data_IF_948871011291
#
_entry.id   IF_948871011291
#
_cell.length_a   1.000
_cell.length_b   1.000
_cell.length_c   1.000
_cell.angle_alpha   90.00
_cell.angle_beta   90.00
_cell.angle_gamma   90.00
#
_symmetry.space_group_name_H-M   'P 1'
#
loop_
_entity.id
_entity.type
_entity.pdbx_description
1 polymer ?
#
# COMPACT_ATOMS: atom_id res chain seq x y z
N UNK A 1 -9.54 -17.70 -21.39
CA UNK A 1 -9.05 -16.88 -21.52
C UNK A 1 -7.61 -17.01 -20.68
N UNK A 2 -6.35 -17.30 -21.43
CA UNK A 2 -5.14 -16.63 -20.47
C UNK A 2 -4.98 -15.18 -19.96
N UNK A 3 -4.95 -15.15 -18.89
CA UNK A 3 -4.69 -13.30 -18.64
C UNK A 3 -3.62 -13.17 -18.67
N UNK A 4 -3.54 -12.57 -19.39
CA UNK A 4 -2.08 -11.37 -20.41
C UNK A 4 -1.59 -10.42 -19.41
N UNK A 5 -1.59 -10.71 -17.75
CA UNK A 5 -0.98 -9.89 -16.53
C UNK A 5 0.36 -9.58 -17.05
N UNK A 6 0.65 -8.48 -17.38
CA UNK A 6 2.23 -8.23 -16.75
C UNK A 6 3.06 -8.71 -15.85
N UNK A 7 3.89 -8.79 -15.89
CA UNK A 7 4.43 -9.12 -14.71
C UNK A 7 4.24 -10.72 -14.01
N UNK A 8 4.16 -11.42 -14.12
CA UNK A 8 3.09 -12.98 -14.29
C UNK A 8 4.07 -13.80 -14.27
N UNK A 9 4.54 -15.01 -13.18
CA UNK A 9 5.05 -16.29 -13.47
C UNK A 9 3.94 -17.27 -13.17
N UNK A 10 3.82 -18.27 -14.01
CA UNK A 10 3.00 -19.49 -13.91
C UNK A 10 2.89 -20.36 -12.68
N UNK A 11 4.49 -20.43 -12.08
CA UNK A 11 4.50 -20.87 -11.07
C UNK A 11 5.40 -20.41 -10.24
N UNK A 12 4.85 -20.96 -8.78
CA UNK A 12 5.02 -20.14 -7.14
C UNK A 12 6.53 -20.60 -6.99
N UNK A 13 7.62 -19.68 -7.16
CA UNK A 13 8.82 -20.15 -6.78
C UNK A 13 8.98 -19.73 -5.27
N UNK A 14 9.87 -20.06 -4.18
CA UNK A 14 10.33 -19.65 -2.84
C UNK A 14 11.06 -18.81 -2.90
N UNK A 15 10.99 -17.58 -3.62
CA UNK A 15 12.42 -16.80 -3.43
C UNK A 15 11.81 -15.84 -2.54
N UNK A 16 13.14 -14.38 -2.15
CA UNK A 16 13.50 -13.78 -1.16
C UNK A 16 12.17 -13.36 -1.46
N UNK A 17 11.85 -12.72 -2.49
CA UNK A 17 10.55 -11.68 -3.01
C UNK A 17 9.24 -12.03 -2.42
N UNK A 18 9.16 -13.75 -2.82
CA UNK A 18 7.98 -14.34 -2.59
C UNK A 18 7.76 -14.00 -0.83
N UNK A 19 8.59 -14.56 -0.28
CA UNK A 19 8.98 -14.34 1.30
C UNK A 19 8.48 -13.46 1.65
N UNK A 20 9.40 -12.34 1.12
CA UNK A 20 9.04 -10.81 1.50
C UNK A 20 7.35 -10.52 1.66
N UNK A 21 7.21 -10.47 0.58
CA UNK A 21 5.60 -10.71 0.25
C UNK A 21 5.04 -11.05 1.21
N UNK A 22 4.45 -12.49 1.46
CA UNK A 22 3.78 -13.30 2.49
C UNK A 22 3.72 -12.26 3.40
N UNK A 23 5.42 -12.41 4.19
CA UNK A 23 5.35 -11.49 5.36
C UNK A 23 4.92 -10.34 5.67
N UNK A 24 4.64 -9.18 4.69
CA UNK A 24 4.57 -8.11 4.51
C UNK A 24 2.81 -7.88 4.48
N UNK A 25 2.33 -8.48 2.91
CA UNK A 25 0.72 -8.77 3.31
C UNK A 25 0.09 -9.84 3.88
N UNK A 26 0.90 -10.23 4.96
CA UNK A 26 -0.01 -10.82 6.20
C UNK A 26 -0.34 -9.90 7.50
N UNK A 27 0.99 -9.14 7.18
CA UNK A 27 0.72 -7.91 8.94
C UNK A 27 0.62 -6.40 8.57
N UNK A 28 1.00 -6.10 7.36
CA UNK A 28 0.60 -4.86 6.75
C UNK A 28 -0.64 -4.96 5.12
N UNK A 29 -0.90 -3.08 5.41
CA UNK A 29 -1.11 -2.58 3.90
C UNK A 29 0.01 -1.76 3.36
N UNK A 30 0.68 -1.61 2.43
CA UNK A 30 1.20 -0.94 1.57
C UNK A 30 0.12 -0.14 -0.01
N UNK A 31 0.81 0.70 0.11
CA UNK A 31 0.22 1.75 -0.95
C UNK A 31 1.73 2.97 -1.48
N UNK A 32 1.38 3.37 -2.29
CA UNK A 32 1.68 4.52 -3.52
C UNK A 32 0.79 5.44 -3.41
N UNK A 33 1.01 6.85 -2.47
CA UNK A 33 -0.01 7.68 -2.21
C UNK A 33 0.26 8.85 -3.66
N UNK A 34 -0.05 9.33 -4.18
CA UNK A 34 0.11 9.48 -5.58
C UNK A 34 0.09 11.30 -5.55
N UNK A 35 -0.69 11.62 -4.65
CA UNK A 35 -0.66 13.37 -3.75
C UNK A 35 0.72 13.42 -2.70
N UNK A 36 0.89 12.90 -2.29
CA UNK A 36 1.90 13.30 -1.42
C UNK A 36 3.81 12.71 -2.06
N UNK A 37 3.32 11.91 -3.09
CA UNK A 37 4.62 10.59 -3.66
C UNK A 37 5.44 10.09 -2.92
N UNK A 38 4.29 9.38 -1.79
CA UNK A 38 5.41 8.66 -1.15
C UNK A 38 4.84 7.40 -0.68
N UNK A 39 5.64 6.47 -0.12
CA UNK A 39 4.98 5.26 0.50
C UNK A 39 4.48 5.39 1.17
N UNK A 40 3.25 4.36 2.06
CA UNK A 40 2.65 4.34 2.92
C UNK A 40 2.53 3.33 3.64
N UNK A 41 2.44 2.72 4.45
CA UNK A 41 2.64 1.62 5.70
C UNK A 41 1.45 1.72 6.65
N UNK A 42 0.44 0.87 6.87
CA UNK A 42 -0.43 0.50 7.90
C UNK A 42 -0.85 -0.98 8.43
N UNK A 43 -0.23 -1.52 9.81
CA UNK A 43 -1.17 -2.33 10.17
C UNK A 43 -2.29 -3.30 9.61
N UNK A 44 -2.88 -4.10 9.53
CA UNK A 44 -4.17 -4.28 8.92
C UNK A 44 -5.04 -3.93 9.65
N UNK A 45 -4.60 -4.15 10.72
CA UNK A 45 -6.00 -4.37 12.17
C UNK A 45 -6.12 -2.46 12.34
N UNK A 46 -5.05 -1.78 12.41
CA UNK A 46 -5.18 -0.28 11.78
C UNK A 46 -5.92 0.39 10.57
N UNK A 47 -6.12 1.69 11.28
CA UNK A 47 -6.78 2.15 10.50
C UNK A 47 -5.57 3.66 10.31
N UNK A 48 -4.22 3.81 10.74
CA UNK A 48 -3.89 5.06 10.55
C UNK A 48 -2.62 4.27 9.45
N UNK A 49 -2.46 5.31 8.38
CA UNK A 49 -1.10 5.41 7.40
C UNK A 49 0.29 6.18 8.41
N UNK A 50 1.35 5.47 8.39
CA UNK A 50 2.59 6.34 8.44
C UNK A 50 3.11 6.32 6.92
N UNK A 51 4.14 6.94 7.02
CA UNK A 51 5.20 6.95 5.51
C UNK A 51 5.90 5.80 6.07
N UNK A 52 6.27 4.75 4.88
CA UNK A 52 7.16 3.59 4.92
C UNK A 52 8.54 4.09 5.34
N UNK A 53 9.35 4.12 6.22
CA UNK A 53 10.55 3.50 6.39
C UNK A 53 11.03 2.49 5.97
N UNK A 54 11.74 2.54 5.02
CA UNK A 54 12.30 0.87 4.21
C UNK A 54 13.43 0.46 5.45
N UNK A 55 14.28 0.92 5.89
CA UNK A 55 15.60 0.71 6.37
C UNK A 55 14.94 -0.02 8.09
N UNK A 56 13.77 0.27 8.94
CA UNK A 56 13.07 0.01 9.78
C UNK A 56 12.52 -1.28 9.11
N UNK A 57 11.59 -1.55 7.98
CA UNK A 57 11.22 -2.89 7.51
C UNK A 57 12.67 -3.95 7.31
N UNK A 58 13.24 -3.54 6.84
CA UNK A 58 14.57 -4.01 6.30
C UNK A 58 15.27 -5.15 7.97
N UNK A 59 15.12 -4.10 9.18
CA UNK A 59 15.42 -4.96 10.22
C UNK A 59 14.23 -5.82 10.48
N UNK A 60 13.23 -5.42 10.51
CA UNK A 60 11.99 -6.51 11.15
C UNK A 60 12.23 -7.96 10.08
N UNK A 61 12.31 -7.58 8.97
CA UNK A 61 12.48 -8.78 7.59
C UNK A 61 13.54 -9.33 8.31
N UNK A 62 14.74 -9.01 8.83
CA UNK A 62 16.08 -9.96 8.94
C UNK A 62 16.08 -10.68 9.94
N UNK A 63 15.02 -9.76 11.39
CA UNK A 63 14.58 -10.37 12.12
C UNK A 63 13.55 -11.76 12.03
N UNK A 64 12.67 -11.90 11.41
CA UNK A 64 11.87 -12.36 10.98
C UNK A 64 13.05 -13.67 10.16
N UNK A 65 14.16 -13.30 9.98
CA UNK A 65 14.86 -14.24 9.20
C UNK A 65 14.85 -14.55 7.96
N UNK A 66 14.12 -13.85 6.88
CA UNK A 66 14.26 -12.83 5.55
C UNK A 66 15.34 -12.26 5.10
N UNK A 67 16.30 -13.05 4.73
CA UNK A 67 17.30 -12.39 4.21
C UNK A 67 17.04 -11.44 2.95
N UNK A 68 16.81 -10.56 3.01
CA UNK A 68 16.57 -9.26 1.19
C UNK A 68 17.41 -8.27 1.64
N UNK A 69 17.97 -8.34 0.72
CA UNK A 69 19.09 -6.92 0.50
C UNK A 69 18.50 -5.51 0.53
N UNK A 70 19.13 -4.72 1.05
CA UNK A 70 18.53 -3.21 0.94
C UNK A 70 17.90 -3.15 -0.43
N UNK A 71 18.59 -2.91 -1.72
CA UNK A 71 17.84 -2.90 -2.99
C UNK A 71 16.82 -3.20 -3.75
N UNK A 72 17.10 -4.80 -3.33
CA UNK A 72 15.95 -5.88 -3.52
C UNK A 72 14.82 -5.69 -2.84
N UNK A 73 14.76 -5.11 -1.55
CA UNK A 73 13.51 -4.54 -1.24
C UNK A 73 13.00 -3.17 -1.66
N UNK A 74 13.96 -2.63 -2.69
CA UNK A 74 13.69 -1.07 -3.12
C UNK A 74 13.37 -1.78 -4.25
N UNK A 75 13.63 -2.55 -5.18
CA UNK A 75 13.24 -2.58 -5.97
C UNK A 75 11.54 -3.21 -5.96
N UNK A 76 11.33 -4.27 -4.85
CA UNK A 76 10.47 -4.65 -4.25
C UNK A 76 9.21 -3.43 -4.55
N UNK A 77 9.35 -2.77 -3.91
CA UNK A 77 8.63 -1.41 -2.88
C UNK A 77 8.07 -0.90 -4.32
N UNK A 78 9.28 -0.34 -4.84
CA UNK A 78 8.86 0.65 -5.82
C UNK A 78 8.16 -0.44 -7.52
N UNK A 79 7.45 -1.60 -7.01
CA UNK A 79 7.01 -2.15 -8.49
C UNK A 79 5.97 -1.91 -8.37
N UNK A 80 5.24 -2.69 -9.41
CA UNK A 80 3.39 -2.67 -9.91
C UNK A 80 3.24 -3.74 -8.48
N UNK A 81 3.57 -4.73 -7.62
CA UNK A 81 3.21 -5.04 -6.79
C UNK A 81 2.96 -4.30 -5.40
N UNK A 82 3.37 -2.84 -5.40
CA UNK A 82 2.79 -2.21 -4.49
C UNK A 82 1.53 -1.10 -5.00
N UNK A 83 0.35 -0.96 -4.78
CA UNK A 83 -0.86 -0.18 -5.48
C UNK A 83 -1.03 0.87 -5.26
N UNK A 84 -0.84 1.91 -6.29
CA UNK A 84 -0.79 3.22 -6.48
C UNK A 84 -2.31 3.62 -6.06
N UNK A 85 -2.38 4.87 -5.09
CA UNK A 85 -3.72 5.16 -4.40
C UNK A 85 -3.76 6.74 -4.41
N UNK A 86 -5.12 7.22 -4.75
CA UNK A 86 -5.43 8.58 -4.95
C UNK A 86 -6.33 9.31 -3.42
N UNK A 87 -5.74 10.02 -2.55
CA UNK A 87 -6.37 10.00 -1.38
C UNK A 87 -7.66 11.18 -1.49
N UNK A 88 -7.14 12.16 -2.45
CA UNK A 88 -8.35 12.68 -3.25
C UNK A 88 -9.82 12.39 -3.63
N UNK A 89 -9.06 11.58 -4.57
CA UNK A 89 -10.15 10.51 -5.39
C UNK A 89 -11.27 9.82 -4.03
N UNK A 90 -10.38 9.03 -4.09
CA UNK A 90 -11.20 8.35 -2.76
C UNK A 90 -12.00 9.09 -1.80
N UNK A 91 -11.47 10.33 -1.35
CA UNK A 91 -12.51 11.58 -1.01
C UNK A 91 -14.15 11.29 -1.51
N UNK A 92 -13.73 12.27 -2.81
CA UNK A 92 -14.94 12.35 -3.24
C UNK A 92 -15.48 11.04 -3.64
N UNK A 93 -15.08 9.78 -4.29
CA UNK A 93 -16.03 8.92 -4.01
C UNK A 93 -16.65 7.82 -2.68
N UNK A 94 -16.41 8.81 -1.47
CA UNK A 94 -16.73 8.25 -0.27
C UNK A 94 -17.97 9.07 0.39
N UNK A 95 -18.10 10.24 -0.45
CA UNK A 95 -19.14 11.16 -0.07
C UNK A 95 -20.42 10.68 -0.22
N UNK A 96 -21.32 10.58 0.67
CA UNK A 96 -22.28 10.94 0.13
C UNK A 96 -23.20 11.51 -0.51
N UNK A 97 -24.44 10.72 -1.27
CA UNK A 97 -24.76 11.55 -2.40
C UNK A 97 -25.86 13.30 -1.24
N UNK A 98 -25.65 14.12 -2.32
CA UNK A 98 -26.57 15.47 -1.63
C UNK A 98 -27.56 14.94 -0.86
N UNK A 99 -27.22 15.47 0.43
CA UNK A 99 -29.17 15.61 1.12
C UNK A 99 -30.25 16.35 0.59
N UNK A 100 -29.46 17.55 -0.10
CA UNK A 100 -30.55 18.77 -0.74
C UNK A 100 -30.50 19.57 0.64
N UNK A 101 -29.92 19.38 1.18
CA UNK A 101 -29.94 20.82 2.61
C UNK A 101 -28.76 21.81 2.78
N UNK A 102 -28.97 22.74 2.06
CA UNK A 102 -27.74 24.27 2.29
C UNK A 102 -27.34 24.42 4.01
N UNK A 103 -26.24 23.88 4.39
CA UNK A 103 -25.87 23.47 6.06
C UNK A 103 -24.75 24.89 6.17
N UNK A 104 -24.56 25.82 4.86
CA UNK A 104 -23.93 26.70 4.95
C UNK A 104 -24.60 28.29 5.08
N UNK A 105 -25.94 28.20 4.23
CA UNK A 105 -27.07 29.37 5.09
C UNK A 105 -27.47 28.88 6.31
N UNK A 106 -27.47 28.01 6.70
CA UNK A 106 -28.26 27.47 8.03
C UNK A 106 -27.34 28.27 9.43
N UNK A 107 -25.87 28.05 8.90
CA UNK A 107 -24.94 28.47 9.94
C UNK A 107 -24.64 29.86 9.70
N UNK A 108 -25.20 30.80 8.88
CA UNK A 108 -24.57 32.49 8.85
C UNK A 108 -25.71 33.01 9.24
N UNK A 109 -26.78 32.35 9.56
CA UNK A 109 -27.99 33.87 10.38
C UNK A 109 -27.49 33.25 11.59
#
# INVERSE_FOLDING_TARGET
MKNNQLYHIEKGTNTVFDKTLEYINNKYNLRFNTISLDYEIKLKESNDWSVLNLNSLLIELTRASIKITPQKLEILIRSDFIKSYNPIKEYFEKLEDWDGNDYIKELTN
#
